data_IF_860646496316
#
_entry.id   IF_860646496316
#
_cell.length_a   1.000
_cell.length_b   1.000
_cell.length_c   1.000
_cell.angle_alpha   90.00
_cell.angle_beta   90.00
_cell.angle_gamma   90.00
#
_symmetry.space_group_name_H-M   'P 1'
#
loop_
_entity.id
_entity.type
_entity.pdbx_description
1 polymer ?
#
# COMPACT_ATOMS: atom_id res chain seq x y z
N UNK A 1 25.31 -10.12 16.83
CA UNK A 1 24.88 -9.17 15.92
C UNK A 1 24.65 -10.23 15.15
N UNK A 2 23.64 -10.20 14.30
CA UNK A 2 23.34 -10.76 13.50
C UNK A 2 22.96 -9.60 11.82
N UNK A 3 23.87 -10.31 10.86
CA UNK A 3 24.07 -9.39 9.75
C UNK A 3 22.86 -10.06 8.75
N UNK A 4 21.63 -9.33 8.36
CA UNK A 4 20.92 -9.52 7.40
C UNK A 4 21.58 -9.54 6.06
N UNK A 5 21.41 -10.74 5.53
CA UNK A 5 21.92 -10.79 4.24
C UNK A 5 20.72 -10.31 3.57
N UNK A 6 20.49 -9.69 2.71
CA UNK A 6 20.07 -8.48 1.75
C UNK A 6 20.39 -9.19 0.10
N UNK A 7 19.49 -10.69 -0.17
CA UNK A 7 20.09 -10.81 -1.99
C UNK A 7 18.66 -9.60 -2.53
N UNK A 8 19.23 -8.61 -3.26
CA UNK A 8 18.92 -8.08 -4.41
C UNK A 8 18.65 -9.42 -5.81
N UNK A 9 17.52 -9.91 -6.03
CA UNK A 9 17.13 -10.50 -7.29
C UNK A 9 16.79 -9.27 -8.45
N UNK A 10 17.85 -8.52 -9.37
CA UNK A 10 16.95 -8.12 -10.44
C UNK A 10 17.11 -9.01 -11.55
N UNK A 11 15.59 -8.80 -11.47
CA UNK A 11 15.26 -9.79 -12.94
C UNK A 11 14.48 -7.84 -14.05
N UNK A 12 15.23 -7.55 -14.70
CA UNK A 12 14.71 -6.38 -15.56
C UNK A 12 14.60 -6.90 -16.69
N UNK A 13 12.93 -6.96 -16.82
CA UNK A 13 12.39 -6.76 -17.99
C UNK A 13 11.63 -5.63 -18.25
N UNK A 14 10.77 -5.04 -19.65
CA UNK A 14 10.06 -3.86 -19.52
C UNK A 14 8.96 -3.94 -18.30
N UNK A 15 9.49 -3.74 -17.42
CA UNK A 15 8.36 -3.72 -16.26
C UNK A 15 7.64 -1.66 -16.59
N UNK A 16 5.82 -2.18 -16.79
CA UNK A 16 5.56 -1.37 -16.87
C UNK A 16 5.32 -1.49 -15.29
N UNK A 17 6.02 -0.38 -14.56
CA UNK A 17 6.59 -0.15 -12.81
C UNK A 17 5.12 -0.42 -12.07
N UNK A 18 4.89 -1.67 -11.93
CA UNK A 18 3.30 -1.96 -11.39
C UNK A 18 3.75 -1.38 -9.86
N UNK A 19 2.66 -0.13 -9.59
CA UNK A 19 2.68 0.12 -7.91
C UNK A 19 2.74 -0.91 -7.53
N UNK A 20 3.58 -1.22 -6.45
CA UNK A 20 3.85 -2.11 -5.30
C UNK A 20 3.18 -1.32 -3.78
N UNK A 21 2.47 -2.09 -3.23
CA UNK A 21 2.10 -2.10 -2.11
C UNK A 21 2.97 -1.87 -0.52
N UNK A 22 4.24 -2.33 -0.73
CA UNK A 22 5.65 -2.45 0.16
C UNK A 22 5.39 -1.03 0.25
N UNK A 23 5.75 0.25 -0.53
CA UNK A 23 6.42 1.44 -0.34
C UNK A 23 5.20 2.09 0.69
N UNK A 24 4.11 2.03 0.25
CA UNK A 24 2.65 2.25 0.90
C UNK A 24 2.72 1.75 2.90
N UNK A 25 2.99 0.24 2.51
CA UNK A 25 3.14 -0.26 3.88
C UNK A 25 4.27 -0.14 4.86
N UNK A 26 5.35 0.14 4.24
CA UNK A 26 6.48 0.88 5.15
C UNK A 26 5.66 2.15 5.68
N UNK A 27 5.47 3.19 4.79
CA UNK A 27 4.70 4.38 5.28
C UNK A 27 3.95 4.28 6.31
N UNK A 28 2.75 3.66 6.25
CA UNK A 28 1.50 3.38 7.21
C UNK A 28 2.44 2.93 8.52
N UNK A 29 3.72 1.91 8.41
CA UNK A 29 4.02 1.58 9.38
C UNK A 29 4.99 2.58 9.96
N UNK A 30 5.29 3.25 9.31
CA UNK A 30 5.79 4.65 10.26
C UNK A 30 5.09 5.20 11.20
N UNK A 31 4.05 5.87 10.85
CA UNK A 31 3.00 6.29 11.18
C UNK A 31 2.34 5.95 12.18
N UNK A 32 2.16 4.54 12.16
CA UNK A 32 1.77 3.59 13.36
C UNK A 32 2.77 3.42 14.64
N UNK A 33 3.99 3.67 14.08
CA UNK A 33 5.37 3.65 15.13
C UNK A 33 5.60 4.75 15.86
N UNK A 34 5.33 5.78 14.88
CA UNK A 34 5.15 6.98 15.78
C UNK A 34 3.97 7.85 16.50
N UNK A 35 2.73 6.78 16.85
CA UNK A 35 1.65 7.49 16.56
C UNK A 35 0.79 8.79 15.83
N UNK A 36 1.28 9.24 14.56
CA UNK A 36 0.79 9.48 13.38
C UNK A 36 -0.66 8.95 12.95
N UNK A 37 -1.51 10.09 13.02
CA UNK A 37 -2.85 10.23 12.33
C UNK A 37 -2.47 9.41 11.01
N UNK A 38 -3.67 8.54 10.17
CA UNK A 38 -3.24 7.79 8.83
C UNK A 38 -3.55 9.82 7.54
N UNK A 39 -3.33 10.15 6.79
CA UNK A 39 -3.37 10.96 5.98
C UNK A 39 -4.65 10.92 5.48
N UNK A 40 -5.35 12.57 5.35
CA UNK A 40 -6.61 12.48 4.60
C UNK A 40 -6.82 11.52 3.40
N UNK A 41 -5.99 12.08 2.36
CA UNK A 41 -6.04 11.65 1.02
C UNK A 41 -6.04 9.99 1.25
N UNK A 42 -5.12 9.21 2.34
CA UNK A 42 -5.37 7.66 2.01
C UNK A 42 -5.77 7.01 1.08
N UNK A 43 -7.19 7.11 0.95
CA UNK A 43 -8.49 6.51 0.04
C UNK A 43 -7.93 7.31 -1.44
N UNK A 44 -7.14 8.06 -1.46
CA UNK A 44 -6.89 8.57 -2.62
C UNK A 44 -5.84 8.00 -3.22
N UNK A 45 -4.53 7.77 -2.79
CA UNK A 45 -3.42 6.89 -2.46
C UNK A 45 -3.72 5.47 -2.77
N UNK A 46 -4.77 4.64 -2.01
CA UNK A 46 -5.22 3.50 -1.79
C UNK A 46 -5.54 3.20 -3.72
N UNK A 47 -6.52 4.10 -4.45
CA UNK A 47 -6.72 4.16 -5.56
C UNK A 47 -5.80 4.06 -6.79
N UNK A 48 -5.16 4.41 -6.72
CA UNK A 48 -3.48 4.57 -7.68
C UNK A 48 -2.99 3.58 -7.43
N UNK A 49 -3.14 2.39 -6.49
CA UNK A 49 -2.95 1.14 -6.43
C UNK A 49 -3.21 0.35 -7.61
N UNK A 50 -2.79 -0.99 -8.26
CA UNK A 50 -3.80 -1.93 -8.69
C UNK A 50 -4.39 -2.53 -7.94
N UNK A 51 -4.90 -3.38 -8.14
CA UNK A 51 -6.25 -3.66 -7.34
C UNK A 51 -5.62 -5.01 -6.66
N UNK A 52 -4.88 -6.11 -7.04
CA UNK A 52 -4.06 -7.01 -6.15
C UNK A 52 -3.22 -6.06 -4.64
N UNK A 53 -2.30 -5.08 -5.39
CA UNK A 53 -1.65 -4.60 -4.22
C UNK A 53 -2.62 -3.27 -3.23
N UNK A 54 -3.50 -3.03 -4.06
CA UNK A 54 -4.90 -2.04 -2.66
C UNK A 54 -5.28 -3.06 -2.10
N UNK A 55 -5.61 -4.45 -2.39
CA UNK A 55 -6.15 -5.34 -1.22
C UNK A 55 -5.39 -5.90 -0.35
N UNK A 56 -3.65 -5.86 -0.83
CA UNK A 56 -2.86 -5.88 0.39
C UNK A 56 -2.78 -5.02 1.60
N UNK A 57 -2.96 -3.83 0.83
CA UNK A 57 -2.70 -2.47 2.06
C UNK A 57 -3.50 -2.21 2.46
N UNK A 58 -4.81 -2.59 1.80
CA UNK A 58 -6.29 -2.83 3.15
C UNK A 58 -6.28 -3.91 3.67
N UNK A 59 -6.00 -5.11 3.51
CA UNK A 59 -5.26 -6.39 4.70
C UNK A 59 -4.80 -5.72 5.71
N UNK A 60 -3.19 -4.88 5.16
CA UNK A 60 -2.52 -4.95 6.54
C UNK A 60 -3.45 -3.41 7.47
N UNK A 61 -3.97 -2.44 6.66
CA UNK A 61 -4.46 -1.53 7.60
C UNK A 61 -5.70 -1.99 8.16
N UNK A 62 -6.08 -2.79 7.75
CA UNK A 62 -7.44 -4.02 8.59
C UNK A 62 -6.67 -4.26 10.14
N UNK A 63 -5.65 -5.15 9.93
CA UNK A 63 -5.64 -6.29 10.98
C UNK A 63 -4.30 -5.78 11.48
N UNK A 64 -3.85 -3.92 11.45
CA UNK A 64 -3.08 -3.38 12.15
C UNK A 64 -4.20 -2.65 13.41
N UNK A 65 -5.38 -2.82 13.11
CA UNK A 65 -6.62 -1.50 13.47
C UNK A 65 -6.21 -0.15 13.01
N UNK A 66 -5.65 0.40 11.78
CA UNK A 66 -5.57 1.84 11.38
C UNK A 66 -7.04 2.33 10.79
N UNK A 67 -7.23 1.43 10.43
CA UNK A 67 -8.63 1.17 9.34
C UNK A 67 -9.66 1.45 10.06
N UNK A 68 -10.29 2.74 10.44
CA UNK A 68 -11.78 2.77 10.84
C UNK A 68 -12.94 3.20 10.22
N UNK A 69 -13.78 2.35 10.56
CA UNK A 69 -15.04 2.73 9.95
C UNK A 69 -15.73 1.48 8.68
N UNK A 70 -16.62 2.31 8.04
CA UNK A 70 -17.05 0.93 7.05
C UNK A 70 -15.91 1.06 5.65
N UNK A 71 -15.57 -0.70 5.76
CA UNK A 71 -15.12 -1.16 5.11
C UNK A 71 -14.84 -0.58 3.63
N UNK A 72 -13.74 -1.18 2.52
CA UNK A 72 -13.97 -0.18 0.92
C UNK A 72 -15.12 -1.85 0.67
N UNK A 73 -16.26 -1.21 -0.60
CA UNK A 73 -16.85 -2.40 -1.27
C UNK A 73 -15.92 -2.78 -2.19
N UNK A 74 -16.38 -4.35 -2.74
CA UNK A 74 -15.82 -5.15 -3.27
C UNK A 74 -15.29 -4.37 -4.80
N UNK A 75 -16.35 -3.70 -5.43
CA UNK A 75 -16.76 -2.56 -6.86
C UNK A 75 -14.93 -0.92 -6.34
N UNK A 76 -14.84 -0.99 -5.53
CA UNK A 76 -14.16 0.30 -5.04
C UNK A 76 -12.65 -0.64 -4.81
N UNK A 77 -12.40 -2.04 -4.26
CA UNK A 77 -10.92 -2.89 -4.51
C UNK A 77 -10.81 -3.08 -6.11
N UNK A 78 -12.04 -3.77 -6.99
CA UNK A 78 -11.26 -3.83 -7.70
C UNK A 78 -11.98 -3.23 -8.74
N UNK A 79 -11.96 -2.04 -8.92
CA UNK A 79 -11.60 -0.39 -9.93
C UNK A 79 -10.03 -0.61 -10.56
N UNK A 80 -10.21 -0.27 -11.70
CA UNK A 80 -8.94 -0.16 -11.98
C UNK A 80 -8.09 1.56 -11.51
N UNK A 81 -6.75 0.75 -11.46
CA UNK A 81 -5.91 2.31 -10.87
C UNK A 81 -6.32 3.45 -11.57
N UNK A 82 -6.40 4.51 -10.80
CA UNK A 82 -6.62 5.64 -10.94
C UNK A 82 -4.91 6.36 -11.35
N UNK A 83 -4.61 7.24 -12.44
CA UNK A 83 -3.87 7.96 -12.69
C UNK A 83 -3.66 9.03 -11.80
N UNK A 84 -2.49 9.14 -11.16
CA UNK A 84 -1.56 10.27 -10.75
C UNK A 84 -2.15 11.44 -11.76
N UNK A 85 -3.11 12.13 -11.14
CA UNK A 85 -3.50 13.80 -12.36
C UNK A 85 -2.29 14.14 -11.48
N UNK A 86 -1.11 14.89 -12.38
CA UNK A 86 0.27 15.90 -11.46
C UNK A 86 -0.66 17.33 -12.05
#
# INVERSE_FOLDING_TARGET
MIGALMVAAILSGPADTVATADPMIAEITQWLLNGDPLPVDLNARLRQLEPAERLRALVFLRRSGMLSGTGWTADQILAPAEAKHE
#
